data_IF_365177784919
#
_entry.id   IF_365177784919
#
_cell.length_a   1.000
_cell.length_b   1.000
_cell.length_c   1.000
_cell.angle_alpha   90.00
_cell.angle_beta   90.00
_cell.angle_gamma   90.00
#
_symmetry.space_group_name_H-M   'P 1'
#
loop_
_entity.id
_entity.type
_entity.pdbx_description
1 polymer ?
#
# COMPACT_ATOMS: atom_id res chain seq x y z
N UNK A 1 -27.01 -0.39 1.69
CA UNK A 1 -25.93 -1.09 1.12
C UNK A 1 -24.90 -0.73 2.12
N UNK A 2 -24.31 0.75 2.40
CA UNK A 2 -23.57 1.25 3.17
C UNK A 2 -23.27 0.25 4.47
N UNK A 3 -24.48 0.54 5.25
CA UNK A 3 -24.49 -0.15 6.28
C UNK A 3 -23.90 -1.67 6.53
N UNK A 4 -24.09 -2.53 5.87
CA UNK A 4 -23.98 -3.75 5.85
C UNK A 4 -22.40 -3.79 5.72
N UNK A 5 -21.70 -3.17 4.76
CA UNK A 5 -20.20 -2.69 4.92
C UNK A 5 -19.39 -2.56 5.99
N UNK A 6 -20.29 -1.14 6.47
CA UNK A 6 -19.62 -0.87 7.78
C UNK A 6 -20.16 -1.79 9.10
N UNK A 7 -20.75 -2.89 9.27
CA UNK A 7 -21.33 -3.90 9.98
C UNK A 7 -20.12 -4.87 10.04
N UNK A 8 -19.76 -5.12 8.73
CA UNK A 8 -18.41 -6.54 8.76
C UNK A 8 -16.94 -5.64 9.01
N UNK A 9 -16.80 -4.19 8.42
CA UNK A 9 -15.89 -3.33 9.06
C UNK A 9 -15.63 -3.21 10.79
N UNK A 10 -16.58 -3.25 11.32
CA UNK A 10 -16.75 -3.15 12.54
C UNK A 10 -16.19 -4.37 12.90
N UNK A 11 -17.29 -5.35 13.20
CA UNK A 11 -16.85 -7.12 13.20
C UNK A 11 -15.73 -7.28 13.00
N UNK A 12 -15.19 -7.20 12.33
CA UNK A 12 -13.54 -7.39 12.10
C UNK A 12 -12.89 -6.38 13.27
N UNK A 13 -12.56 -5.36 13.20
CA UNK A 13 -12.13 -4.42 13.95
C UNK A 13 -12.05 -5.16 15.47
N UNK A 14 -13.43 -5.28 15.43
CA UNK A 14 -13.61 -5.94 17.60
C UNK A 14 -12.79 -7.19 17.53
N UNK A 15 -12.87 -8.23 16.10
CA UNK A 15 -11.83 -9.28 16.72
C UNK A 15 -10.90 -8.94 16.27
N UNK A 16 -9.92 -7.98 15.47
CA UNK A 16 -8.67 -7.34 15.90
C UNK A 16 -8.33 -7.15 17.12
N UNK A 17 -8.94 -6.37 17.73
CA UNK A 17 -8.85 -5.88 18.82
C UNK A 17 -8.55 -7.07 20.31
N UNK A 18 -9.48 -8.21 19.91
CA UNK A 18 -9.11 -9.51 20.78
C UNK A 18 -7.86 -10.33 20.58
N UNK A 19 -6.86 -9.94 19.94
CA UNK A 19 -5.97 -10.66 19.36
C UNK A 19 -4.75 -9.51 19.64
N UNK A 20 -4.87 -8.23 20.17
CA UNK A 20 -4.23 -7.50 20.53
C UNK A 20 -2.99 -8.16 21.71
N UNK A 21 -1.87 -8.09 21.46
CA UNK A 21 -0.86 -8.74 22.27
C UNK A 21 0.41 -7.37 22.17
N UNK A 22 1.23 -7.82 23.32
CA UNK A 22 2.75 -6.07 23.46
C UNK A 22 3.35 -7.05 22.50
N UNK A 23 3.85 -8.27 21.98
CA UNK A 23 4.84 -8.72 21.30
C UNK A 23 4.45 -8.49 19.64
N UNK A 24 3.14 -8.82 19.12
CA UNK A 24 2.59 -8.97 18.14
C UNK A 24 2.64 -7.14 18.21
N UNK A 25 2.01 -6.31 18.91
CA UNK A 25 1.65 -4.69 18.50
C UNK A 25 3.08 -4.40 18.34
N UNK A 26 4.52 -4.95 18.70
CA UNK A 26 5.50 -4.09 18.62
C UNK A 26 6.19 -4.63 17.03
N UNK A 27 5.83 -5.91 16.45
CA UNK A 27 5.63 -6.49 15.08
C UNK A 27 4.71 -5.67 14.12
N UNK A 28 3.78 -5.07 14.46
CA UNK A 28 2.88 -4.56 13.43
C UNK A 28 3.02 -3.30 13.40
N UNK A 29 3.67 -2.69 14.57
CA UNK A 29 3.98 -1.35 14.49
C UNK A 29 5.31 -1.49 13.17
N UNK A 30 6.16 -2.01 13.38
CA UNK A 30 7.17 -2.27 12.88
C UNK A 30 7.17 -2.28 11.49
N UNK A 31 6.21 -3.05 10.55
CA UNK A 31 5.97 -3.29 9.46
C UNK A 31 4.56 -2.15 9.10
N UNK A 32 4.01 -1.64 9.94
CA UNK A 32 3.84 -0.26 9.87
C UNK A 32 4.75 1.44 9.13
N UNK A 33 5.55 1.33 10.37
CA UNK A 33 6.73 1.91 10.06
C UNK A 33 6.96 2.39 8.86
N UNK A 34 7.64 1.24 8.22
CA UNK A 34 8.16 0.52 7.58
C UNK A 34 7.63 1.44 5.73
N UNK A 35 6.08 1.05 5.90
CA UNK A 35 4.98 1.45 5.03
C UNK A 35 5.10 3.31 5.31
N UNK A 36 5.68 3.78 6.36
CA UNK A 36 5.54 5.43 5.94
C UNK A 36 6.03 5.49 5.29
N UNK A 37 5.03 6.96 3.91
CA UNK A 37 5.64 7.60 2.76
C UNK A 37 6.54 6.84 1.92
N UNK A 38 6.00 5.20 2.29
CA UNK A 38 7.23 4.36 1.11
C UNK A 38 8.37 4.06 0.94
N UNK A 39 9.01 4.14 2.67
CA UNK A 39 10.09 4.30 2.19
C UNK A 39 10.83 3.24 2.61
N UNK A 40 10.51 1.93 2.50
CA UNK A 40 10.64 0.25 2.19
C UNK A 40 10.50 -0.06 0.52
N UNK A 41 9.74 0.76 0.47
CA UNK A 41 9.53 0.83 -1.20
C UNK A 41 10.79 1.47 -2.22
N UNK A 42 10.86 2.63 -1.94
CA UNK A 42 12.09 3.26 -1.91
C UNK A 42 13.49 2.70 -2.21
N UNK A 43 13.58 2.46 -0.69
CA UNK A 43 14.82 1.23 -0.08
C UNK A 43 14.79 0.13 -1.60
N UNK A 44 13.86 -0.54 -1.18
CA UNK A 44 13.83 -1.76 -2.52
C UNK A 44 13.93 -1.12 -4.14
N UNK A 45 13.90 0.17 -4.35
CA UNK A 45 13.81 0.16 -5.27
C UNK A 45 15.27 0.65 -6.01
N UNK A 46 16.06 1.03 -5.54
CA UNK A 46 17.19 1.37 -5.47
C UNK A 46 18.28 0.43 -5.97
N UNK A 47 18.33 -1.14 -5.59
CA UNK A 47 19.14 -1.97 -6.39
C UNK A 47 18.53 -2.01 -7.96
N UNK A 48 17.12 -2.12 -8.04
CA UNK A 48 16.64 -2.16 -9.35
C UNK A 48 17.26 -0.88 -10.49
N UNK A 49 17.77 0.43 -9.81
CA UNK A 49 17.87 1.34 -10.54
C UNK A 49 19.32 1.27 -10.84
N UNK A 50 20.14 0.82 -9.90
CA UNK A 50 21.72 0.81 -10.03
C UNK A 50 22.19 -0.40 -11.35
N UNK A 51 21.33 -1.71 -11.05
CA UNK A 51 21.69 -2.69 -12.28
C UNK A 51 20.85 -1.79 -13.14
N UNK A 52 21.56 -2.35 -14.81
CA UNK A 52 21.17 -2.06 -16.02
C UNK A 52 20.32 -2.63 -16.87
N UNK A 53 20.04 -3.92 -16.41
CA UNK A 53 19.20 -5.26 -16.37
C UNK A 53 17.94 -4.83 -16.06
N UNK A 54 17.97 -3.95 -14.77
CA UNK A 54 16.51 -4.12 -13.85
C UNK A 54 16.28 -2.66 -13.82
N UNK A 55 16.54 -1.63 -14.69
CA UNK A 55 16.68 -0.33 -13.91
C UNK A 55 14.95 -0.22 -15.13
N UNK A 56 14.55 -0.59 -15.40
CA UNK A 56 12.96 -0.68 -16.48
C UNK A 56 12.02 -0.56 -14.92
N UNK A 57 12.54 -2.00 -14.09
CA UNK A 57 11.75 -2.19 -13.29
C UNK A 57 11.63 -1.21 -12.25
N UNK A 58 12.91 -0.59 -11.91
CA UNK A 58 12.86 0.58 -11.10
C UNK A 58 12.05 1.13 -11.23
N UNK A 59 12.60 2.28 -12.65
CA UNK A 59 11.51 3.16 -13.54
C UNK A 59 9.91 2.94 -12.88
N UNK A 60 9.48 2.23 -13.18
CA UNK A 60 7.80 1.21 -13.41
C UNK A 60 7.65 1.15 -11.66
N UNK A 61 8.64 0.39 -10.92
CA UNK A 61 8.07 1.41 -9.31
C UNK A 61 8.03 2.59 -8.93
N UNK A 62 8.45 3.17 -9.49
CA UNK A 62 9.01 4.85 -8.78
C UNK A 62 7.12 5.48 -9.25
N UNK A 63 7.06 5.02 -10.80
CA UNK A 63 5.90 5.68 -11.63
C UNK A 63 4.20 4.96 -11.18
N UNK A 64 4.80 3.76 -10.52
CA UNK A 64 3.70 3.27 -9.95
C UNK A 64 3.54 3.36 -8.99
N UNK A 65 4.52 3.80 -7.71
CA UNK A 65 4.26 4.75 -6.67
C UNK A 65 3.53 6.08 -6.87
N UNK A 66 3.93 6.53 -7.39
CA UNK A 66 3.59 7.76 -7.89
C UNK A 66 2.09 8.37 -8.38
N UNK A 67 1.29 6.66 -9.11
CA UNK A 67 0.70 7.03 -10.05
C UNK A 67 -0.63 6.35 -8.59
N UNK A 68 -0.09 6.10 -7.89
CA UNK A 68 -0.96 5.20 -6.23
C UNK A 68 -1.03 6.20 -5.65
N UNK A 69 -0.15 6.72 -5.37
CA UNK A 69 0.05 8.23 -4.58
C UNK A 69 -1.20 9.48 -5.06
N UNK A 70 -1.17 9.51 -6.40
CA UNK A 70 -1.74 10.63 -7.13
C UNK A 70 -3.39 10.17 -7.02
N UNK A 71 -3.46 8.76 -7.38
CA UNK A 71 -4.94 8.45 -6.71
C UNK A 71 -5.69 8.07 -5.81
N UNK A 72 -4.78 7.37 -4.89
CA UNK A 72 -5.37 7.18 -3.31
C UNK A 72 -5.00 8.19 -2.62
N UNK A 73 -3.92 8.95 -2.66
CA UNK A 73 -3.82 10.07 -1.49
C UNK A 73 -4.69 11.01 -1.99
N UNK A 74 -4.02 12.03 -3.14
CA UNK A 74 -4.75 13.00 -3.54
C UNK A 74 -6.13 13.15 -4.01
N UNK A 75 -6.66 11.74 -4.66
CA UNK A 75 -7.94 11.99 -5.87
C UNK A 75 -8.94 11.38 -4.36
N UNK A 76 -9.11 10.26 -4.04
CA UNK A 76 -10.41 9.82 -3.74
C UNK A 76 -10.43 9.62 -2.24
N UNK A 77 -8.89 10.17 -1.21
CA UNK A 77 -9.18 10.50 -0.22
C UNK A 77 -9.88 11.65 -0.45
N UNK A 78 -9.81 12.48 -0.59
CA UNK A 78 -10.32 13.65 -0.62
C UNK A 78 -11.78 13.91 -1.28
N UNK A 79 -12.26 12.79 -1.79
CA UNK A 79 -13.78 12.71 -2.58
C UNK A 79 -14.14 11.96 -1.48
N UNK A 80 -13.79 11.06 -1.00
CA UNK A 80 -14.43 9.97 0.13
C UNK A 80 -14.97 10.48 1.72
N UNK A 81 -13.58 11.15 2.10
CA UNK A 81 -13.40 12.03 3.21
C UNK A 81 -13.74 10.82 4.49
N UNK A 82 -13.42 9.79 4.52
CA UNK A 82 -13.71 8.57 5.66
C UNK A 82 -13.17 8.77 6.79
N UNK A 83 -13.88 8.71 8.24
CA UNK A 83 -13.11 8.76 9.38
C UNK A 83 -12.59 7.57 9.84
N UNK A 84 -11.49 8.14 10.13
CA UNK A 84 -10.62 6.55 10.65
C UNK A 84 -11.34 6.24 11.59
N UNK A 85 -11.06 4.49 11.90
CA UNK A 85 -11.72 3.60 13.25
C UNK A 85 -11.35 3.98 14.39
N UNK A 86 -9.53 4.80 14.34
CA UNK A 86 -9.36 4.80 15.67
C UNK A 86 -9.48 6.53 16.42
N UNK A 87 -10.20 7.06 15.71
CA UNK A 87 -11.52 8.45 16.17
C UNK A 87 -12.30 7.87 16.77
N UNK A 88 -12.84 6.64 16.73
CA UNK A 88 -13.91 6.25 17.44
C UNK A 88 -13.63 5.44 18.91
N UNK A 89 -12.31 5.26 18.88
CA UNK A 89 -11.63 4.02 19.85
C UNK A 89 -11.19 5.51 21.50
N UNK A 90 -11.38 4.86 22.63
CA UNK A 90 -10.76 5.39 23.88
C UNK A 90 -9.14 5.18 23.93
N UNK A 91 -8.97 6.47 24.41
CA UNK A 91 -7.37 6.57 24.72
C UNK A 91 -6.50 5.30 24.80
N UNK A 92 -7.22 4.31 25.60
CA UNK A 92 -6.67 3.43 26.75
C UNK A 92 -6.78 1.94 25.36
N UNK A 93 -7.71 2.19 24.48
CA UNK A 93 -7.37 0.87 23.15
C UNK A 93 -6.81 1.55 22.47
N UNK A 94 -5.64 2.48 22.30
CA UNK A 94 -5.01 2.88 21.17
C UNK A 94 -3.55 2.67 21.49
N UNK A 95 -3.07 2.26 20.26
CA UNK A 95 -1.53 1.47 19.69
C UNK A 95 -0.57 2.36 19.55
N UNK A 96 -1.58 3.19 18.40
CA UNK A 96 -0.21 4.53 17.91
C UNK A 96 -1.05 5.75 17.47
N UNK A 97 -0.35 6.67 17.28
CA UNK A 97 -0.86 8.10 17.65
C UNK A 97 -1.65 8.31 16.12
N UNK A 98 -2.84 9.30 16.50
CA UNK A 98 -3.89 9.09 15.46
C UNK A 98 -3.45 9.82 14.39
N UNK A 99 -3.81 9.41 13.37
CA UNK A 99 -3.72 9.83 11.70
C UNK A 99 -4.01 10.98 10.98
N UNK A 100 -3.51 12.03 11.10
CA UNK A 100 -4.79 13.36 11.11
C UNK A 100 -5.91 12.75 9.74
N UNK A 101 -5.01 12.13 8.75
CA UNK A 101 -5.90 12.53 7.57
C UNK A 101 -6.89 11.35 7.74
N UNK A 102 -8.31 11.06 6.30
CA UNK A 102 -9.06 10.26 6.22
C UNK A 102 -8.23 8.86 6.51
N UNK A 103 -9.41 7.95 5.86
CA UNK A 103 -9.15 6.29 6.17
C UNK A 103 -9.13 5.99 4.71
N UNK A 104 -9.73 6.13 3.66
CA UNK A 104 -10.31 5.49 2.66
C UNK A 104 -9.91 6.45 1.46
N UNK A 105 -8.60 5.52 0.99
CA UNK A 105 -8.29 4.14 0.76
C UNK A 105 -7.06 4.42 1.79
N UNK A 106 -6.67 3.17 1.92
CA UNK A 106 -5.15 3.05 2.96
C UNK A 106 -3.64 3.36 1.97
N UNK A 107 -3.79 4.20 2.53
CA UNK A 107 -2.28 4.89 1.49
C UNK A 107 -0.88 3.88 1.15
N UNK A 108 -0.81 3.47 2.53
CA UNK A 108 0.12 2.35 2.75
C UNK A 108 -0.14 0.75 2.22
N UNK A 109 -1.21 0.50 1.85
CA UNK A 109 -1.77 -0.37 1.76
C UNK A 109 -1.72 -0.57 -0.18
N UNK A 110 -2.06 0.85 -0.72
CA UNK A 110 -2.12 1.18 -1.90
C UNK A 110 -0.54 1.13 -2.45
N UNK A 111 0.49 2.10 -2.07
CA UNK A 111 1.94 2.26 -2.45
C UNK A 111 2.33 0.90 -2.29
N UNK A 112 2.29 -0.12 -1.40
CA UNK A 112 2.40 -1.40 -1.52
C UNK A 112 2.33 -2.16 -2.52
N UNK A 113 0.88 -2.35 -2.63
CA UNK A 113 -0.04 -2.89 -3.88
C UNK A 113 0.96 -2.28 -5.33
N UNK A 114 0.98 -1.03 -5.25
CA UNK A 114 1.80 -0.56 -6.71
C UNK A 114 2.96 -1.82 -6.50
N UNK A 115 4.19 -1.53 -5.94
CA UNK A 115 5.02 -2.41 -6.47
C UNK A 115 4.99 -3.81 -6.68
N UNK A 116 3.72 -4.36 -5.79
CA UNK A 116 3.40 -6.31 -6.05
C UNK A 116 2.68 -6.20 -7.72
N UNK A 117 1.82 -5.06 -7.99
CA UNK A 117 1.81 -4.85 -9.26
C UNK A 117 2.80 -4.47 -10.35
N UNK A 118 3.49 -3.77 -10.02
CA UNK A 118 5.07 -3.93 -11.17
C UNK A 118 5.83 -4.77 -10.77
N UNK A 119 5.84 -5.78 -9.89
CA UNK A 119 6.41 -7.02 -9.46
C UNK A 119 6.11 -8.35 -10.16
N UNK A 120 5.01 -8.32 -9.92
CA UNK A 120 4.18 -9.14 -10.91
C UNK A 120 4.56 -9.45 -12.22
N UNK A 121 4.55 -8.37 -12.64
CA UNK A 121 4.91 -8.42 -14.64
C UNK A 121 6.67 -8.13 -14.65
N UNK A 122 7.59 -7.93 -13.80
CA UNK A 122 8.59 -7.73 -13.90
C UNK A 122 9.54 -8.60 -13.42
N UNK A 123 9.46 -8.83 -12.30
CA UNK A 123 9.90 -9.72 -11.16
C UNK A 123 9.78 -11.65 -11.52
N UNK A 124 10.93 -12.26 -11.40
CA UNK A 124 11.30 -13.91 -11.06
C UNK A 124 10.41 -14.01 -9.68
N UNK A 125 9.48 -15.27 -9.76
CA UNK A 125 8.59 -15.63 -8.66
C UNK A 125 9.70 -15.60 -7.16
N UNK A 126 10.84 -15.67 -7.37
CA UNK A 126 11.84 -15.24 -5.73
C UNK A 126 11.88 -14.13 -5.51
N UNK A 127 11.68 -13.16 -6.14
CA UNK A 127 11.43 -11.74 -5.46
C UNK A 127 10.06 -11.31 -5.59
N UNK A 128 9.60 -11.65 -6.20
CA UNK A 128 8.26 -11.18 -6.58
C UNK A 128 7.03 -11.94 -4.90
N UNK A 129 7.51 -13.26 -4.21
CA UNK A 129 7.12 -13.56 -3.24
C UNK A 129 7.30 -12.67 -1.76
N UNK A 130 8.93 -12.27 -1.63
CA UNK A 130 8.99 -11.47 -0.62
C UNK A 130 8.67 -10.20 -0.67
N UNK A 131 8.14 -9.08 -1.91
CA UNK A 131 7.20 -8.40 -1.71
C UNK A 131 5.93 -8.51 -1.57
N UNK A 132 5.27 -9.46 -2.15
CA UNK A 132 4.04 -9.89 -1.86
C UNK A 132 3.64 -9.99 -0.53
N UNK A 133 4.51 -10.90 0.03
CA UNK A 133 4.43 -10.89 1.99
C UNK A 133 4.66 -9.61 2.52
N UNK A 134 5.46 -8.88 2.60
CA UNK A 134 6.12 -7.79 2.84
C UNK A 134 4.41 -6.21 2.66
N UNK A 135 4.30 -6.48 1.35
CA UNK A 135 3.27 -6.03 1.26
C UNK A 135 1.90 -6.24 1.67
N UNK A 136 1.31 -7.82 2.20
CA UNK A 136 0.61 -8.33 2.43
C UNK A 136 0.81 -7.50 4.40
N UNK A 137 1.57 -7.43 4.68
CA UNK A 137 1.92 -7.58 6.09
C UNK A 137 1.89 -6.08 6.44
N UNK A 138 2.32 -5.40 5.39
CA UNK A 138 2.52 -3.86 5.92
C UNK A 138 0.63 -3.69 5.76
N UNK A 139 -0.60 -3.87 4.98
CA UNK A 139 -1.51 -3.53 4.61
C UNK A 139 -2.15 -4.53 5.62
N UNK A 140 -2.12 -5.89 6.45
CA UNK A 140 -2.83 -6.16 7.69
C UNK A 140 -2.28 -5.51 8.81
N UNK A 141 -1.07 -4.60 9.13
CA UNK A 141 -0.99 -3.99 9.93
C UNK A 141 -1.60 -2.92 10.52
N UNK A 142 -1.97 -2.38 8.99
CA UNK A 142 -3.10 -1.13 9.42
C UNK A 142 -4.43 -1.23 10.19
N UNK A 143 -4.94 -2.92 9.55
CA UNK A 143 -6.22 -3.34 10.28
C UNK A 143 -5.69 -3.09 11.90
N UNK A 144 -4.65 -4.22 12.13
CA UNK A 144 -4.84 -4.68 13.27
C UNK A 144 -4.44 -3.39 14.09
N UNK A 145 -3.50 -2.26 13.67
CA UNK A 145 -3.81 -1.20 14.38
C UNK A 145 -4.57 -0.19 14.49
N UNK A 146 -5.62 -0.45 14.08
CA UNK A 146 -7.53 -0.23 14.15
C UNK A 146 -7.01 0.94 13.68
N UNK A 147 -6.27 1.80 12.27
CA UNK A 147 -6.42 2.87 12.02
C UNK A 147 -6.34 2.93 10.38
N UNK A 148 -7.18 1.88 10.16
CA UNK A 148 -7.62 1.61 8.69
C UNK A 148 -9.03 1.04 9.03
N UNK A 149 -10.33 0.48 7.88
CA UNK A 149 -11.40 -0.13 8.01
C UNK A 149 -10.65 -1.54 6.88
N UNK A 150 -11.36 -2.69 7.28
CA UNK A 150 -11.20 -3.83 6.07
C UNK A 150 -11.21 -3.53 4.98
N UNK A 151 -12.22 -2.51 4.54
CA UNK A 151 -12.75 -2.04 2.73
C UNK A 151 -11.78 -1.14 2.85
N UNK A 152 -10.74 -0.26 3.28
CA UNK A 152 -10.02 0.84 2.87
C UNK A 152 -9.18 -0.09 2.65
N UNK A 153 -8.81 -1.22 3.38
CA UNK A 153 -7.53 -1.96 2.56
C UNK A 153 -7.63 -3.01 1.37
N UNK A 154 -8.72 -3.41 1.67
CA UNK A 154 -9.14 -4.50 0.14
C UNK A 154 -9.50 -2.77 -1.00
N UNK A 155 -10.00 -2.19 -1.16
CA UNK A 155 -9.73 -0.90 -2.37
C UNK A 155 -8.38 -0.71 -2.10
N UNK A 156 -7.02 -0.46 -1.05
CA UNK A 156 -5.89 -0.17 -1.41
C UNK A 156 -5.39 -1.13 -1.99
N UNK A 157 -5.96 -2.41 -1.64
CA UNK A 157 -5.05 -3.54 -2.26
C UNK A 157 -5.65 -3.32 -4.05
N UNK A 158 -6.55 -3.39 -4.05
CA UNK A 158 -6.73 -3.43 -5.63
C UNK A 158 -6.74 -2.04 -6.71
N UNK A 159 -6.75 -1.08 -5.97
CA UNK A 159 -5.86 0.48 -6.94
C UNK A 159 -4.64 0.61 -6.63
N UNK A 160 -3.98 -0.13 -5.58
CA UNK A 160 -2.65 -0.65 -6.00
C UNK A 160 -2.02 -1.08 -6.57
N UNK A 161 -2.35 -2.24 -7.56
CA UNK A 161 -2.02 -3.42 -8.23
C UNK A 161 -2.73 -2.62 -9.44
N UNK A 162 -3.41 -2.36 -9.71
CA UNK A 162 -4.02 -1.40 -11.07
C UNK A 162 -2.96 -0.35 -11.35
N UNK A 163 -2.72 0.51 -10.33
CA UNK A 163 -1.67 1.31 -10.28
C UNK A 163 -0.51 0.56 -11.39
N UNK A 164 0.13 0.04 -10.90
CA UNK A 164 1.63 -0.88 -10.58
C UNK A 164 1.29 -1.80 -12.07
N UNK A 165 0.68 -2.15 -12.41
CA UNK A 165 0.23 -3.07 -13.68
C UNK A 165 -0.14 -1.62 -14.90
N UNK A 166 -0.98 -0.73 -14.64
CA UNK A 166 -0.92 0.45 -15.66
C UNK A 166 0.48 1.05 -15.38
N UNK A 167 1.09 1.25 -14.98
CA UNK A 167 2.66 2.10 -14.46
C UNK A 167 3.45 1.06 -15.74
N UNK A 168 3.32 -0.26 -16.02
CA UNK A 168 4.64 -0.85 -16.53
C UNK A 168 3.66 -0.86 -18.03
N UNK A 169 2.54 -1.07 -18.52
CA UNK A 169 1.37 -1.12 -19.63
C UNK A 169 2.06 0.43 -19.80
N UNK A 170 1.62 0.94 -19.46
CA UNK A 170 1.91 2.42 -19.88
C UNK A 170 3.62 3.05 -20.39
N UNK A 171 4.56 2.56 -19.24
CA UNK A 171 5.46 3.16 -19.35
C UNK A 171 6.47 2.35 -20.98
N UNK A 172 5.74 0.85 -21.15
CA UNK A 172 6.16 0.21 -22.33
C UNK A 172 5.54 0.81 -23.36
N UNK A 173 4.32 1.50 -23.63
CA UNK A 173 3.71 1.81 -24.37
C UNK A 173 4.51 3.53 -24.61
N UNK A 174 4.57 4.02 -24.10
CA UNK A 174 5.10 5.84 -24.13
C UNK A 174 6.46 6.02 -24.53
N UNK A 175 7.52 5.02 -23.46
CA UNK A 175 9.02 5.67 -23.36
C UNK A 175 9.33 5.09 -24.85
N UNK A 176 9.55 4.05 -25.77
CA UNK A 176 10.27 3.79 -26.88
C UNK A 176 9.43 4.91 -27.70
N UNK A 177 8.80 5.97 -28.01
CA UNK A 177 8.15 6.90 -28.59
C UNK A 177 8.90 8.07 -28.27
N UNK A 178 9.56 8.02 -26.86
CA UNK A 178 9.86 9.26 -26.11
C UNK A 178 11.85 9.18 -26.34
N UNK A 179 11.60 7.63 -25.45
CA UNK A 179 13.33 7.69 -25.92
C UNK A 179 13.95 6.56 -26.17
N UNK A 180 14.04 6.38 -27.89
CA UNK A 180 13.95 5.17 -28.35
C UNK A 180 14.90 4.34 -28.42
N UNK A 181 16.31 5.29 -28.34
CA UNK A 181 17.38 4.92 -27.39
C UNK A 181 17.73 4.22 -26.51
N UNK A 182 16.85 3.91 -25.27
CA UNK A 182 16.93 3.04 -24.09
C UNK A 182 16.88 2.06 -24.62
N UNK A 183 15.92 1.81 -25.52
CA UNK A 183 15.90 0.21 -25.56
C UNK A 183 16.45 -0.47 -26.57
N UNK A 184 17.33 -0.31 -26.94
CA UNK A 184 18.05 -0.46 -28.07
C UNK A 184 19.73 -0.72 -27.33
#
# INVERSE_FOLDING_TARGET
MFGRIQNIDNRVLERIGKIHKPALNKIMITFSKAGNLGIVWWAICIPFLIRSDWRLTGLNIIFGLCLAHLMGEVILKHIVKRVRPCHHLGDDEQIIDRPRFYSFPSGHTTASFAVVGVALLRCRLITFLPILLLASLIGFSRIYLRVHYLTDVVVGVLLGFVCGVCSVLLFNAIMPVIVPNLFF
#
